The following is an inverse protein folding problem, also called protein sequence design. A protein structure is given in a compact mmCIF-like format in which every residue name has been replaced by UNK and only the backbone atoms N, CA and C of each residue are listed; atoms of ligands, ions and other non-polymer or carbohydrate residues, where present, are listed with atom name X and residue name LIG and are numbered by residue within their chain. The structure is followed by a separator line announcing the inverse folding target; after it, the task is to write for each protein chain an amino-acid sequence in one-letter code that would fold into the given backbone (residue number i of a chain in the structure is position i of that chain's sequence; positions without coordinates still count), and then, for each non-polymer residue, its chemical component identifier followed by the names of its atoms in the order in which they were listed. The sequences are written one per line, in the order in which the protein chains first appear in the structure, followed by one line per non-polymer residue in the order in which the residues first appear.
data_IF_754112969732
#
_entry.id   IF_754112969732
#
_cell.length_a   1.000
_cell.length_b   1.000
_cell.length_c   1.000
_cell.angle_alpha   90.00
_cell.angle_beta   90.00
_cell.angle_gamma   90.00
#
_symmetry.space_group_name_H-M   'P 1'
#
loop_
_entity.id
_entity.type
_entity.pdbx_description
1 polymer ?
#
# COMPACT_ATOMS: atom_id res chain seq x y z
N UNK A 1 -6.81 -7.22 22.07
CA UNK A 1 -6.69 -6.38 21.16
C UNK A 1 -6.42 -4.74 21.94
N UNK A 2 -5.20 -4.29 21.70
CA UNK A 2 -5.33 -3.45 22.14
C UNK A 2 -5.75 -2.20 21.36
N UNK A 3 -5.97 -0.85 22.48
CA UNK A 3 -6.51 0.42 22.13
C UNK A 3 -6.30 0.67 20.53
N UNK A 4 -4.55 0.41 20.42
CA UNK A 4 -4.22 0.84 18.78
C UNK A 4 -4.39 0.26 18.19
N UNK A 5 -4.63 -1.18 18.41
CA UNK A 5 -5.36 -2.17 17.54
C UNK A 5 -6.59 -1.78 17.06
N UNK A 6 -7.27 -1.45 17.76
CA UNK A 6 -8.35 -0.77 18.11
C UNK A 6 -8.78 -0.09 17.01
N UNK A 7 -8.27 1.30 17.02
CA UNK A 7 -7.93 2.48 16.36
C UNK A 7 -8.06 2.25 15.00
N UNK A 8 -6.85 1.60 14.63
CA UNK A 8 -6.18 1.21 13.63
C UNK A 8 -7.24 0.19 12.76
N UNK A 9 -8.01 -0.61 13.77
CA UNK A 9 -9.07 -1.38 12.48
C UNK A 9 -10.18 -0.31 12.28
N UNK A 10 -10.61 0.36 13.06
CA UNK A 10 -11.38 1.35 13.05
C UNK A 10 -11.09 1.74 11.69
N UNK A 11 -10.08 2.86 11.69
CA UNK A 11 -9.73 3.66 10.78
C UNK A 11 -9.14 3.12 9.36
N UNK A 12 -8.46 1.84 9.54
CA UNK A 12 -8.54 1.54 8.08
C UNK A 12 -9.97 0.81 7.34
N UNK A 13 -11.15 0.83 8.03
CA UNK A 13 -12.23 0.56 7.44
C UNK A 13 -12.60 1.56 6.97
N UNK A 14 -12.65 2.81 7.75
CA UNK A 14 -13.24 4.13 7.32
C UNK A 14 -12.48 4.35 5.80
N UNK A 15 -11.01 4.12 6.12
CA UNK A 15 -10.14 4.33 4.18
C UNK A 15 -10.52 3.76 3.04
N UNK A 16 -10.51 2.16 3.59
CA UNK A 16 -11.17 1.34 2.30
C UNK A 16 -12.52 2.38 2.28
N UNK A 17 -13.73 2.55 3.37
CA UNK A 17 -14.86 3.05 2.70
C UNK A 17 -14.73 4.18 1.94
N UNK A 18 -13.77 5.80 2.28
CA UNK A 18 -13.41 6.68 1.53
C UNK A 18 -12.51 6.45 0.67
N UNK A 19 -12.19 5.24 -0.10
CA UNK A 19 -12.11 5.05 -1.51
C UNK A 19 -12.99 4.47 -1.96
N UNK A 20 -13.98 4.00 -1.48
CA UNK A 20 -15.22 3.25 -2.13
C UNK A 20 -14.72 1.57 -1.96
N UNK A 21 -13.86 1.15 -1.44
CA UNK A 21 -13.46 0.02 -1.56
C UNK A 21 -13.46 -1.41 -0.39
N UNK A 22 -14.48 -0.55 0.97
CA UNK A 22 -15.30 -1.08 1.54
C UNK A 22 -16.21 -2.05 0.65
N UNK A 23 -16.29 -3.31 -0.11
CA UNK A 23 -16.84 -3.88 -0.89
C UNK A 23 -16.10 -5.15 -0.90
N UNK A 24 -17.17 -6.22 -1.74
CA UNK A 24 -16.56 -7.89 -1.71
C UNK A 24 -15.55 -7.45 -2.66
N UNK A 25 -14.11 -8.02 -2.74
CA UNK A 25 -13.07 -8.33 -3.78
C UNK A 25 -13.27 -9.62 -4.10
N UNK A 26 -12.88 -10.07 -5.31
CA UNK A 26 -12.13 -11.48 -5.54
C UNK A 26 -10.90 -11.64 -4.70
N UNK A 27 -11.05 -13.00 -4.30
CA UNK A 27 -9.70 -13.49 -3.72
C UNK A 27 -8.64 -13.02 -3.98
N UNK A 28 -7.71 -12.38 -3.03
CA UNK A 28 -6.41 -11.73 -3.30
C UNK A 28 -5.82 -13.28 -3.74
N UNK A 29 -4.80 -13.06 -4.91
CA UNK A 29 -4.02 -14.17 -5.52
C UNK A 29 -2.97 -14.27 -4.16
N UNK A 30 -2.16 -15.40 -4.40
CA UNK A 30 -1.52 -15.95 -3.96
C UNK A 30 -0.06 -14.90 -3.72
N UNK A 31 0.34 -14.54 -4.76
CA UNK A 31 1.66 -13.51 -5.57
C UNK A 31 1.11 -12.44 -4.32
N UNK A 32 0.05 -11.52 -4.19
CA UNK A 32 -0.21 -10.54 -3.59
C UNK A 32 0.07 -11.04 -2.16
N UNK A 33 0.61 -12.14 -1.31
CA UNK A 33 0.83 -12.55 -0.56
C UNK A 33 2.35 -13.06 0.03
N UNK A 34 2.64 -13.09 -1.22
CA UNK A 34 4.38 -13.61 -1.00
C UNK A 34 5.04 -12.91 -0.19
N UNK A 35 6.17 -13.70 0.42
CA UNK A 35 6.84 -12.56 1.25
C UNK A 35 8.40 -12.00 0.77
N UNK A 36 7.67 -11.68 -0.96
CA UNK A 36 8.99 -10.74 -1.77
C UNK A 36 8.15 -8.98 -1.37
N UNK A 37 8.69 -7.64 -1.32
CA UNK A 37 8.75 -6.65 -1.77
C UNK A 37 7.18 -6.40 -2.52
N UNK A 38 6.53 -6.08 -2.09
CA UNK A 38 5.14 -5.38 -3.06
C UNK A 38 5.58 -4.64 -3.74
N UNK A 39 4.80 -5.02 -5.83
CA UNK A 39 5.40 -4.70 -6.87
C UNK A 39 5.06 -3.33 -6.59
N UNK A 40 6.38 -2.38 -7.14
CA UNK A 40 6.45 -0.73 -7.33
C UNK A 40 6.85 0.09 -5.65
N UNK A 41 6.68 -0.81 -5.05
CA UNK A 41 7.63 -0.35 -3.47
C UNK A 41 8.78 -0.01 -3.91
N UNK A 42 9.26 0.95 -3.12
CA UNK A 42 10.16 1.71 -3.29
C UNK A 42 11.63 1.34 -2.11
N UNK A 43 12.62 1.09 -2.44
CA UNK A 43 13.57 1.08 -1.51
C UNK A 43 13.76 1.97 -0.34
N UNK A 44 13.32 2.24 0.89
CA UNK A 44 13.05 2.61 2.33
C UNK A 44 12.14 2.23 2.92
N UNK A 45 12.66 2.23 4.46
CA UNK A 45 11.91 1.94 5.56
C UNK A 45 11.63 3.15 6.47
N UNK A 46 10.75 2.75 6.97
CA UNK A 46 10.44 3.93 8.13
C UNK A 46 11.83 3.67 9.44
N UNK A 47 12.33 4.31 10.18
CA UNK A 47 13.03 3.62 11.19
C UNK A 47 12.09 3.32 12.53
N UNK A 48 10.79 3.68 12.20
CA UNK A 48 9.90 3.13 13.46
C UNK A 48 9.08 2.26 12.63
N UNK A 49 8.80 1.60 14.18
CA UNK A 49 7.89 0.27 13.22
C UNK A 49 6.95 0.27 14.14
N UNK A 50 5.62 0.13 13.93
CA UNK A 50 4.27 0.05 14.58
C UNK A 50 3.68 -1.27 14.54
N UNK A 51 3.35 -2.35 15.27
CA UNK A 51 2.94 -3.36 14.65
C UNK A 51 1.53 -3.56 15.09
N UNK A 52 0.93 -3.92 14.41
CA UNK A 52 -0.74 -3.85 14.20
C UNK A 52 -1.17 -5.03 14.05
N UNK A 53 -1.91 -5.27 14.41
CA UNK A 53 -3.09 -6.84 14.59
C UNK A 53 -4.66 -6.28 14.39
N UNK A 54 -4.71 -6.54 12.79
CA UNK A 54 -5.86 -6.09 12.21
C UNK A 54 -6.53 -7.31 12.11
N UNK A 55 -8.64 -6.99 12.07
CA UNK A 55 -8.97 -8.05 11.99
C UNK A 55 -9.09 -8.72 10.35
N UNK A 56 -8.65 -10.16 10.61
CA UNK A 56 -7.93 -11.41 9.43
C UNK A 56 -8.93 -10.77 8.15
N UNK A 57 -10.23 -10.60 8.27
CA UNK A 57 -11.57 -10.33 7.10
C UNK A 57 -10.60 -9.57 6.22
N UNK A 58 -10.39 -8.19 7.40
CA UNK A 58 -10.20 -6.43 6.79
C UNK A 58 -8.97 -6.82 6.56
N UNK A 59 -7.98 -7.20 6.85
CA UNK A 59 -6.36 -7.30 6.08
C UNK A 59 -6.54 -7.93 4.64
N UNK A 60 -7.61 -9.01 4.37
CA UNK A 60 -7.26 -9.49 3.25
C UNK A 60 -8.20 -8.74 2.65
N UNK A 61 -9.56 -7.98 2.77
CA UNK A 61 -9.92 -7.05 1.98
C UNK A 61 -9.08 -6.13 1.64
N UNK A 62 -8.18 -5.35 2.06
CA UNK A 62 -7.56 -4.38 2.04
C UNK A 62 -6.35 -4.55 1.10
N UNK A 63 -6.04 -5.84 1.15
CA UNK A 63 -4.81 -6.27 0.10
C UNK A 63 -4.92 -6.36 -1.07
N UNK A 64 -6.36 -7.32 -1.31
CA UNK A 64 -7.74 -7.57 -2.54
C UNK A 64 -7.85 -6.28 -3.33
N UNK A 65 -7.87 -5.32 -2.61
CA UNK A 65 -8.36 -3.70 -3.09
C UNK A 65 -7.30 -3.30 -3.34
N UNK A 66 -5.64 -3.37 -2.85
CA UNK A 66 -4.51 -3.23 -3.37
C UNK A 66 -4.21 -3.76 -4.22
N UNK A 67 -4.79 -4.84 -4.90
CA UNK A 67 -4.27 -5.71 -5.92
C UNK A 67 -4.85 -5.32 -6.65
N UNK A 68 -6.05 -5.26 -6.81
CA UNK A 68 -6.98 -5.12 -8.00
C UNK A 68 -7.28 -4.02 -8.25
N UNK A 69 -7.11 -2.87 -7.66
CA UNK A 69 -6.88 -1.24 -8.33
C UNK A 69 -5.51 -0.92 -8.53
N UNK A 70 -4.32 -1.97 -8.19
CA UNK A 70 -2.84 -1.26 -8.96
C UNK A 70 -2.87 -2.70 -9.74
N UNK A 71 -3.87 -3.64 -10.38
CA UNK A 71 -3.66 -4.49 -11.19
C UNK A 71 -3.06 -4.25 -12.65
N UNK A 72 -3.03 -3.13 -13.61
CA UNK A 72 -2.40 -2.48 -14.52
C UNK A 72 -1.29 -1.83 -14.42
N UNK A 73 -1.36 -1.30 -13.49
CA UNK A 73 0.23 -0.60 -13.14
C UNK A 73 1.10 -1.72 -12.79
N UNK A 74 0.66 -2.82 -12.00
CA UNK A 74 1.63 -3.57 -11.57
C UNK A 74 2.29 -4.95 -12.51
N UNK A 75 1.12 -4.76 -14.34
CA UNK A 75 1.44 -5.42 -15.11
C UNK A 75 2.48 -4.31 -15.59
N UNK A 76 2.17 -3.49 -15.78
CA UNK A 76 3.27 -2.17 -16.74
C UNK A 76 4.73 -2.36 -15.82
N UNK A 77 4.37 -2.61 -14.33
CA UNK A 77 5.76 -2.58 -13.90
C UNK A 77 6.28 -3.96 -14.06
N UNK A 78 5.81 -4.76 -14.40
CA UNK A 78 6.13 -6.45 -14.90
C UNK A 78 6.74 -6.17 -15.99
N UNK A 79 6.54 -5.56 -17.14
CA UNK A 79 6.45 -5.35 -18.55
C UNK A 79 7.40 -4.98 -18.61
N UNK A 80 7.99 -3.27 -17.91
CA UNK A 80 9.00 -2.57 -17.50
C UNK A 80 9.89 -3.78 -17.40
N UNK A 81 10.31 -4.16 -16.33
CA UNK A 81 11.32 -5.05 -15.84
C UNK A 81 11.41 -6.02 -16.70
N UNK A 82 10.74 -6.56 -17.85
CA UNK A 82 10.98 -8.07 -19.10
C UNK A 82 11.54 -6.57 -19.91
N UNK A 83 11.49 -5.23 -20.28
CA UNK A 83 12.14 -4.64 -21.15
C UNK A 83 14.09 -3.91 -20.33
N UNK A 84 13.38 -3.99 -19.50
CA UNK A 84 15.12 -3.15 -18.51
C UNK A 84 15.51 -4.21 -17.46
N UNK A 85 15.90 -5.30 -17.88
CA UNK A 85 16.20 -6.04 -16.97
C UNK A 85 17.68 -5.99 -16.32
N UNK A 86 18.58 -5.00 -17.21
CA UNK A 86 19.87 -4.32 -16.40
C UNK A 86 19.28 -3.22 -15.18
N UNK A 87 18.45 -2.12 -15.63
CA UNK A 87 18.16 -1.29 -14.80
C UNK A 87 18.12 -1.35 -13.14
N UNK A 88 18.55 -1.27 -12.30
CA UNK A 88 18.10 -1.15 -11.30
C UNK A 88 17.55 -0.08 -10.34
N UNK A 89 16.18 -0.10 -10.06
CA UNK A 89 15.52 1.30 -9.71
C UNK A 89 16.00 1.42 -8.34
N UNK A 90 15.80 0.17 -7.07
CA UNK A 90 16.23 0.77 -6.05
C UNK A 90 17.39 0.99 -5.61
N UNK A 91 18.51 1.33 -6.67
CA UNK A 91 19.70 1.50 -6.26
C UNK A 91 19.97 2.99 -7.21
N UNK A 92 18.72 3.45 -7.73
CA UNK A 92 18.58 4.46 -8.73
C UNK A 92 19.45 4.83 -9.56
N UNK A 93 19.78 3.26 -10.48
CA UNK A 93 20.50 3.06 -11.30
C UNK A 93 19.90 2.55 -12.75
N UNK A 94 20.71 3.23 -13.36
CA UNK A 94 20.98 2.76 -14.46
C UNK A 94 21.76 3.47 -15.92
N UNK A 95 22.34 1.73 -16.89
CA UNK A 95 23.20 2.06 -17.65
C UNK A 95 23.02 3.32 -18.26
N UNK A 96 24.09 3.98 -19.04
CA UNK A 96 24.02 5.10 -19.86
C UNK A 96 23.38 5.05 -20.89
N UNK A 97 22.74 6.25 -21.36
CA UNK A 97 21.54 6.02 -22.20
C UNK A 97 20.22 5.77 -21.97
N UNK A 98 20.15 5.16 -21.01
CA UNK A 98 18.58 4.33 -20.63
C UNK A 98 18.25 4.86 -18.77
N UNK A 99 19.06 6.33 -18.53
CA UNK A 99 18.65 7.48 -17.50
C UNK A 99 17.16 7.59 -17.16
N UNK A 100 16.19 7.48 -18.54
CA UNK A 100 14.91 8.01 -18.72
C UNK A 100 14.28 6.29 -18.21
N UNK A 101 14.35 5.89 -18.33
CA UNK A 101 13.63 4.27 -18.05
C UNK A 101 13.85 4.36 -16.04
N UNK A 102 14.57 4.88 -15.32
CA UNK A 102 14.46 5.20 -14.02
C UNK A 102 13.12 6.35 -13.99
N UNK A 103 12.99 7.13 -14.99
CA UNK A 103 11.82 8.09 -14.32
C UNK A 103 10.19 7.10 -14.98
N UNK A 104 10.38 6.56 -15.99
CA UNK A 104 9.25 5.46 -16.21
C UNK A 104 9.11 4.60 -15.31
N UNK A 105 9.79 4.07 -14.35
CA UNK A 105 9.35 3.28 -13.28
C UNK A 105 8.67 4.21 -12.12
N UNK A 106 8.98 5.28 -11.99
CA UNK A 106 8.92 5.93 -10.85
C UNK A 106 7.25 6.48 -11.72
N UNK A 107 6.81 6.62 -12.64
CA UNK A 107 5.25 7.03 -12.62
C UNK A 107 5.14 5.50 -12.63
N UNK A 108 5.08 4.74 -12.95
CA UNK A 108 4.13 3.13 -13.42
C UNK A 108 4.36 3.05 -11.22
N UNK A 109 5.56 2.98 -10.62
CA UNK A 109 5.08 2.73 -9.11
C UNK A 109 4.37 4.02 -8.38
N UNK A 110 4.07 4.89 -8.95
CA UNK A 110 3.22 5.63 -8.42
C UNK A 110 1.70 5.56 -8.47
N UNK A 111 1.21 4.23 -9.49
CA UNK A 111 0.26 3.92 -9.46
C UNK A 111 -0.31 3.05 -8.62
N UNK A 112 0.69 2.68 -8.14
CA UNK A 112 0.81 1.52 -7.27
C UNK A 112 0.37 1.53 -5.69
N UNK A 113 -1.08 1.54 -5.53
CA UNK A 113 -1.06 1.42 -4.08
C UNK A 113 -0.78 0.30 -3.27
N UNK A 114 -0.12 0.47 -2.14
CA UNK A 114 0.36 -0.36 -1.43
C UNK A 114 -0.32 -0.52 -0.05
N UNK A 115 -0.12 -1.88 0.87
CA UNK A 115 -0.75 -2.26 1.77
C UNK A 115 -0.73 -1.40 2.81
N UNK A 116 0.90 -0.74 3.17
CA UNK A 116 1.89 0.13 4.29
C UNK A 116 1.29 1.53 3.54
N UNK A 117 0.66 2.09 2.93
CA UNK A 117 -0.15 3.35 2.98
C UNK A 117 -1.77 2.81 3.31
N UNK A 118 -2.07 1.89 2.90
CA UNK A 118 -3.66 2.05 3.48
C UNK A 118 -3.97 1.71 5.21
N UNK A 119 -2.40 1.37 5.70
CA UNK A 119 -2.33 1.06 7.39
C UNK A 119 -1.84 2.51 7.76
N UNK A 120 -0.98 3.33 7.02
CA UNK A 120 -0.63 4.52 7.28
C UNK A 120 -2.02 5.92 7.64
N UNK A 121 -2.31 5.73 6.56
CA UNK A 121 -3.94 6.77 6.35
C UNK A 121 -4.85 6.24 7.19
N UNK A 122 -5.33 4.26 7.57
CA UNK A 122 -5.97 4.28 8.44
C UNK A 122 -5.70 4.59 10.23
N UNK A 123 -4.63 4.60 10.47
CA UNK A 123 -4.14 5.08 11.56
C UNK A 123 -4.22 6.52 11.58
N UNK A 124 -3.59 7.56 10.66
CA UNK A 124 -4.20 8.52 10.18
C UNK A 124 -5.46 9.37 10.31
N UNK A 125 -6.36 8.73 10.07
CA UNK A 125 -8.43 8.29 10.14
C UNK A 125 -8.96 8.08 11.45
N UNK A 126 -8.05 7.14 12.37
CA UNK A 126 -8.62 6.53 13.17
C UNK A 126 -8.12 7.53 14.64
N UNK A 127 -6.74 8.43 14.57
CA UNK A 127 -5.99 9.11 15.50
C UNK A 127 -7.16 10.16 15.14
N UNK A 128 -7.88 11.17 13.97
CA UNK A 128 -8.70 12.07 13.59
C UNK A 128 -9.56 12.20 14.46
N UNK A 129 -10.37 11.32 14.31
CA UNK A 129 -12.02 10.48 14.60
C UNK A 129 -11.65 10.59 16.33
N UNK A 130 -11.06 10.45 16.89
CA UNK A 130 -10.54 10.33 18.56
C UNK A 130 -10.68 11.76 18.68
N UNK A 131 -9.60 12.62 17.98
CA UNK A 131 -9.62 14.06 18.34
C UNK A 131 -10.72 14.76 18.26
N UNK A 132 -11.60 14.30 17.21
CA UNK A 132 -13.22 14.86 17.32
C UNK A 132 -14.08 14.59 17.88
N UNK A 133 -14.02 13.28 18.74
CA UNK A 133 -14.61 12.87 19.70
C UNK A 133 -14.42 13.50 21.04
N UNK A 134 -13.29 13.74 21.06
CA UNK A 134 -12.94 14.94 22.45
C UNK A 134 -13.22 15.86 22.60
N UNK A 135 -13.57 16.64 21.31
CA UNK A 135 -13.66 18.06 20.50
C UNK A 135 -15.44 18.41 20.78
N UNK A 136 -15.87 17.28 20.51
CA UNK A 136 -17.52 17.81 20.66
C UNK A 136 -18.06 16.82 22.04
N UNK A 137 -17.37 16.65 22.86
CA UNK A 137 -17.83 15.89 24.29
C UNK A 137 -17.35 17.55 25.52
N UNK A 138 -17.89 18.65 25.53
CA UNK A 138 -17.20 19.65 25.80
C UNK A 138 -18.43 21.11 25.51
#
# INVERSE_FOLDING_TARGET
MDSIDALAAVGVREELQARGWDRRWPACPEEARSLGRWPGSRDGGFPEQLPLRLPARLERQARAACWYTSAEAIDALRDWRAQYPHVKPSRRWAPAGLESALEEYDQLASLVTTTGEIWRAGIEHGMNAVAVCHMTSR
#
